data_IF_331303712927
#
_entry.id   IF_331303712927
#
_cell.length_a   1.000
_cell.length_b   1.000
_cell.length_c   1.000
_cell.angle_alpha   90.00
_cell.angle_beta   90.00
_cell.angle_gamma   90.00
#
_symmetry.space_group_name_H-M   'P 1'
#
loop_
_entity.id
_entity.type
_entity.pdbx_description
1 polymer ?
#
# COMPACT_ATOMS: atom_id res chain seq x y z
N UNK A 1 -4.39 -7.61 -18.88
CA UNK A 1 -4.87 -8.46 -18.05
C UNK A 1 -4.01 -8.97 -17.21
N UNK A 2 -4.15 -9.19 -15.85
CA UNK A 2 -3.88 -9.48 -14.92
C UNK A 2 -3.61 -11.31 -14.63
N UNK A 3 -2.31 -11.25 -14.37
CA UNK A 3 -2.14 -12.87 -14.11
C UNK A 3 -1.40 -13.11 -12.82
N UNK A 4 -0.87 -14.67 -12.27
CA UNK A 4 -0.41 -14.46 -11.21
C UNK A 4 -0.37 -14.08 -9.90
N UNK A 5 -1.52 -13.76 -9.54
CA UNK A 5 -1.97 -13.02 -8.24
C UNK A 5 -1.23 -13.60 -7.04
N UNK A 6 -0.57 -13.51 -6.50
CA UNK A 6 0.49 -13.98 -5.10
C UNK A 6 -0.10 -12.75 -3.81
N UNK A 7 0.26 -13.15 -2.68
CA UNK A 7 -0.69 -12.45 -1.64
C UNK A 7 0.12 -13.35 -0.12
N UNK A 8 1.56 -12.56 0.13
CA UNK A 8 1.93 -13.54 1.12
C UNK A 8 1.99 -12.23 2.43
N UNK A 9 1.84 -12.72 3.85
CA UNK A 9 1.76 -11.89 4.83
C UNK A 9 2.99 -12.22 5.92
N UNK A 10 2.83 -11.33 6.86
CA UNK A 10 4.04 -12.35 8.03
C UNK A 10 3.87 -11.33 9.30
N UNK A 11 3.74 -11.69 10.75
CA UNK A 11 3.62 -11.10 11.49
C UNK A 11 5.16 -11.33 12.27
N UNK A 12 6.04 -10.18 12.39
CA UNK A 12 7.63 -10.29 12.74
C UNK A 12 7.46 -10.42 14.46
N UNK A 13 7.94 -11.12 14.92
CA UNK A 13 8.69 -11.45 16.57
C UNK A 13 8.78 -9.54 17.67
N UNK A 14 8.88 -8.48 16.38
CA UNK A 14 8.40 -7.33 17.10
C UNK A 14 7.57 -6.68 17.15
N UNK A 15 6.37 -7.52 16.72
CA UNK A 15 5.08 -7.53 16.56
C UNK A 15 4.60 -6.83 15.20
N UNK A 16 5.94 -6.53 14.19
CA UNK A 16 5.80 -5.71 13.12
C UNK A 16 4.73 -6.24 12.26
N UNK A 17 4.13 -5.57 11.07
CA UNK A 17 3.47 -6.33 10.43
C UNK A 17 4.08 -5.91 8.77
N UNK A 18 3.90 -7.55 7.94
CA UNK A 18 4.79 -7.24 6.75
C UNK A 18 3.48 -7.43 5.36
N UNK A 19 3.22 -7.54 4.71
CA UNK A 19 2.27 -7.78 4.01
C UNK A 19 2.83 -7.59 2.07
N UNK A 20 2.86 -8.41 1.14
CA UNK A 20 2.90 -8.07 -0.16
C UNK A 20 1.66 -8.76 -1.35
N UNK A 21 1.17 -8.17 -1.86
CA UNK A 21 0.11 -7.91 -2.64
C UNK A 21 1.34 -8.23 -4.29
N UNK A 22 1.04 -8.98 -5.52
CA UNK A 22 1.71 -9.04 -6.43
C UNK A 22 1.12 -9.73 -7.82
N UNK A 23 1.35 -9.00 -8.95
CA UNK A 23 0.54 -9.33 -9.73
C UNK A 23 1.81 -9.52 -10.84
N UNK A 24 1.29 -10.32 -12.04
CA UNK A 24 2.45 -9.73 -13.61
C UNK A 24 1.17 -9.74 -14.85
N UNK A 25 2.01 -8.49 -15.81
CA UNK A 25 1.48 -7.41 -16.45
C UNK A 25 2.31 -7.85 -17.80
N UNK A 26 1.92 -8.64 -18.72
CA UNK A 26 2.69 -8.34 -20.15
C UNK A 26 2.95 -6.95 -20.47
N UNK A 27 2.54 -5.32 -20.45
CA UNK A 27 2.93 -4.24 -20.85
C UNK A 27 3.19 -3.32 -19.80
N UNK A 28 3.78 -2.55 -19.55
CA UNK A 28 3.81 -1.57 -18.85
C UNK A 28 2.86 -0.46 -18.40
N UNK A 29 1.99 -0.77 -17.03
CA UNK A 29 1.30 0.43 -16.32
C UNK A 29 1.21 1.69 -16.49
N UNK A 30 2.59 1.98 -16.25
CA UNK A 30 3.40 3.19 -15.74
C UNK A 30 4.68 3.48 -16.35
N UNK A 31 4.79 4.76 -17.09
CA UNK A 31 6.14 4.49 -17.57
C UNK A 31 7.41 4.89 -16.77
N UNK A 32 8.30 4.24 -17.21
CA UNK A 32 9.67 4.40 -16.31
C UNK A 32 10.21 5.89 -16.19
N UNK A 33 9.26 7.03 -15.34
CA UNK A 33 9.54 8.35 -15.34
C UNK A 33 8.60 8.60 -13.99
N UNK A 34 9.49 9.78 -13.03
CA UNK A 34 9.22 10.36 -12.34
C UNK A 34 7.33 10.80 -12.37
N UNK A 35 6.96 11.16 -12.78
CA UNK A 35 5.35 11.07 -13.47
C UNK A 35 5.05 9.74 -13.50
N UNK A 36 5.31 8.69 -14.10
CA UNK A 36 4.83 7.57 -13.91
C UNK A 36 4.77 6.91 -12.32
N UNK A 37 6.25 6.73 -11.57
CA UNK A 37 6.35 6.49 -9.97
C UNK A 37 5.52 7.21 -9.21
N UNK A 38 5.30 8.48 -9.43
CA UNK A 38 4.17 9.58 -8.85
C UNK A 38 2.83 9.08 -9.12
N UNK A 39 2.63 8.45 -10.19
CA UNK A 39 0.95 7.98 -10.09
C UNK A 39 0.90 6.43 -9.91
N UNK A 40 1.77 5.90 -9.56
CA UNK A 40 1.62 4.66 -8.46
C UNK A 40 0.62 5.05 -7.09
N UNK A 41 1.61 5.73 -6.54
CA UNK A 41 1.20 5.93 -5.12
C UNK A 41 -0.42 7.23 -4.97
N UNK A 42 -0.38 7.82 -6.22
CA UNK A 42 -2.16 8.20 -6.21
C UNK A 42 -2.81 7.79 -6.54
N UNK A 43 -2.79 6.33 -7.96
CA UNK A 43 -3.81 5.31 -7.61
C UNK A 43 -3.88 4.53 -6.84
N UNK A 44 -3.06 4.63 -6.13
CA UNK A 44 -3.60 3.33 -4.94
C UNK A 44 -4.10 3.83 -3.80
N UNK A 45 -3.94 5.17 -3.37
CA UNK A 45 -4.93 6.10 -2.66
C UNK A 45 -6.20 6.44 -3.15
N UNK A 46 -6.54 6.67 -4.40
CA UNK A 46 -7.87 6.58 -5.23
C UNK A 46 -8.39 5.29 -4.66
N UNK A 47 -7.92 4.13 -5.12
CA UNK A 47 -8.26 2.87 -4.81
C UNK A 47 -8.48 3.01 -3.58
N UNK A 48 -7.80 3.23 -2.61
CA UNK A 48 -8.56 3.30 -1.01
C UNK A 48 -9.55 4.07 -0.54
N UNK A 49 -9.21 5.34 -1.43
CA UNK A 49 -10.73 6.02 -0.97
C UNK A 49 -11.95 5.52 -1.69
N UNK A 50 -11.86 5.36 -2.55
CA UNK A 50 -12.74 4.57 -3.42
C UNK A 50 -13.59 3.37 -2.91
N UNK A 51 -12.27 2.41 -2.62
CA UNK A 51 -12.96 0.66 -1.90
C UNK A 51 -13.66 1.51 -0.36
N UNK A 52 -13.31 2.49 0.02
CA UNK A 52 -14.02 2.82 1.29
C UNK A 52 -15.48 3.17 0.91
N UNK A 53 -15.63 4.00 0.36
CA UNK A 53 -16.92 4.97 -0.55
C UNK A 53 -16.24 6.11 0.16
N UNK A 54 -14.96 7.21 0.44
CA UNK A 54 -14.91 8.22 0.85
C UNK A 54 -14.97 8.16 2.70
N UNK A 55 -14.63 6.89 3.13
CA UNK A 55 -14.53 6.65 4.53
C UNK A 55 -13.58 6.87 4.49
N UNK A 56 -12.58 6.64 4.03
CA UNK A 56 -10.94 6.59 4.03
C UNK A 56 -10.21 7.78 3.21
N UNK A 57 -10.09 9.43 3.78
CA UNK A 57 -9.66 9.63 2.85
C UNK A 57 -8.12 10.16 2.88
N UNK A 58 -7.61 9.68 1.47
CA UNK A 58 -6.15 10.77 1.56
C UNK A 58 -6.21 12.29 1.33
N UNK A 59 -4.88 12.52 2.43
CA UNK A 59 -4.89 14.21 1.50
C UNK A 59 -3.19 14.06 1.60
N UNK A 60 -2.91 14.94 0.91
CA UNK A 60 -1.48 15.26 0.44
C UNK A 60 -0.83 16.74 0.23
N UNK A 61 -0.04 17.28 0.72
CA UNK A 61 0.91 18.21 0.83
C UNK A 61 1.98 18.04 0.64
N UNK A 62 3.33 19.58 0.40
CA UNK A 62 4.60 19.12 0.21
C UNK A 62 5.24 18.39 1.57
N UNK A 63 4.67 18.28 2.36
CA UNK A 63 5.18 18.09 4.08
C UNK A 63 5.09 16.03 4.13
N UNK A 64 3.73 15.60 3.25
CA UNK A 64 3.52 14.48 2.87
C UNK A 64 2.33 14.26 2.73
N UNK A 65 1.67 13.24 3.52
CA UNK A 65 0.51 12.14 3.31
C UNK A 65 -0.35 12.16 4.63
N UNK A 66 -1.81 12.34 4.50
CA UNK A 66 -2.53 11.81 5.81
C UNK A 66 -3.47 10.87 5.23
N UNK A 67 -4.44 9.99 6.11
CA UNK A 67 -5.38 9.14 5.58
C UNK A 67 -6.45 9.18 6.65
N UNK A 68 -7.32 10.06 6.67
CA UNK A 68 -8.39 10.80 7.39
C UNK A 68 -9.64 9.56 7.21
N UNK A 69 -9.97 9.29 8.56
CA UNK A 69 -11.80 8.80 8.77
C UNK A 69 -12.57 9.66 8.69
N UNK A 70 -13.44 9.95 7.85
CA UNK A 70 -14.77 10.74 7.50
C UNK A 70 -13.75 11.62 7.65
N UNK A 71 -12.50 12.20 7.23
CA UNK A 71 -12.22 13.44 7.11
C UNK A 71 -11.68 14.05 8.26
N UNK A 72 -12.24 13.43 9.20
CA UNK A 72 -11.58 14.28 10.68
C UNK A 72 -9.83 13.81 11.43
N UNK A 73 -9.85 12.31 11.44
CA UNK A 73 -9.34 11.28 12.53
C UNK A 73 -7.86 10.87 11.60
N UNK A 74 -6.75 11.46 11.76
CA UNK A 74 -5.82 10.95 11.26
C UNK A 74 -5.36 9.55 11.46
N UNK A 75 -5.48 8.47 10.45
CA UNK A 75 -5.22 7.04 11.00
C UNK A 75 -4.24 6.70 10.54
N UNK A 76 -3.32 7.58 9.54
CA UNK A 76 -2.09 7.59 9.38
C UNK A 76 -1.19 8.83 8.75
N UNK A 77 0.22 8.85 8.95
CA UNK A 77 0.55 9.86 8.39
C UNK A 77 1.86 9.56 7.43
N UNK A 78 1.95 10.17 6.96
CA UNK A 78 3.53 9.56 5.48
C UNK A 78 4.00 10.99 5.11
N UNK A 79 5.18 10.39 5.09
CA UNK A 79 6.58 10.64 4.72
C UNK A 79 5.89 11.74 3.17
N UNK A 80 7.02 12.59 2.37
CA UNK A 80 6.73 12.81 1.08
C UNK A 80 7.18 11.78 0.19
N UNK A 81 6.41 11.41 -0.56
CA UNK A 81 6.72 10.13 -1.54
C UNK A 81 8.16 9.84 -2.08
N UNK A 82 8.77 8.99 -1.71
CA UNK A 82 10.57 8.59 -2.22
C UNK A 82 10.20 8.13 -3.52
N UNK A 83 10.62 8.48 -4.44
CA UNK A 83 10.07 8.12 -5.83
C UNK A 83 11.83 7.24 -6.76
N UNK A 84 11.38 6.36 -7.22
CA UNK A 84 12.71 5.68 -8.33
C UNK A 84 11.82 5.07 -9.66
N UNK A 85 12.96 5.57 -10.15
CA UNK A 85 12.55 5.22 -11.98
C UNK A 85 13.19 4.86 -12.45
N UNK A 86 13.50 3.71 -13.56
CA UNK A 86 14.21 3.18 -14.12
C UNK A 86 13.66 2.21 -15.32
N UNK A 87 14.68 2.24 -16.26
CA UNK A 87 13.87 0.70 -17.10
C UNK A 87 13.26 -0.51 -16.35
N UNK A 88 14.35 -1.03 -15.31
CA UNK A 88 13.79 -2.16 -14.32
C UNK A 88 13.15 -1.78 -13.26
N UNK A 89 12.85 -0.29 -12.80
CA UNK A 89 12.36 -0.55 -11.42
C UNK A 89 11.24 0.96 -11.65
N UNK A 90 9.98 1.36 -11.50
CA UNK A 90 9.59 2.04 -11.38
C UNK A 90 8.61 1.88 -9.45
N UNK A 91 9.03 2.68 -8.97
CA UNK A 91 8.82 2.88 -7.80
C UNK A 91 7.74 4.16 -6.88
N UNK A 92 7.32 3.90 -5.88
CA UNK A 92 6.73 4.99 -5.06
C UNK A 92 6.75 4.80 -3.56
N UNK A 93 7.46 5.08 -2.54
CA UNK A 93 7.56 4.80 -1.39
C UNK A 93 6.98 5.90 -0.12
N UNK A 94 5.98 5.60 0.46
CA UNK A 94 5.40 6.37 1.81
C UNK A 94 6.16 5.42 3.11
N UNK A 95 6.92 6.45 3.63
CA UNK A 95 7.17 6.05 5.19
C UNK A 95 6.09 6.44 6.07
N UNK A 96 5.88 5.49 7.04
CA UNK A 96 5.08 5.68 7.90
C UNK A 96 5.49 6.49 8.95
N UNK A 97 4.98 7.80 9.58
CA UNK A 97 5.09 8.82 10.39
C UNK A 97 4.43 8.83 11.39
N UNK A 98 3.42 8.23 11.96
CA UNK A 98 2.62 7.83 12.73
C UNK A 98 0.95 7.47 12.48
N UNK A 99 0.47 7.99 13.84
CA UNK A 99 -1.52 8.16 13.33
C UNK A 99 -1.77 7.63 14.51
N UNK A 100 -3.39 7.38 14.35
CA UNK A 100 -4.19 6.23 15.52
C UNK A 100 -3.65 4.68 15.39
N UNK A 101 -3.40 4.98 14.15
CA UNK A 101 -3.45 3.18 13.73
C UNK A 101 -2.27 2.54 14.02
N UNK A 102 -0.83 3.39 14.08
CA UNK A 102 0.58 2.84 14.47
C UNK A 102 0.88 3.03 15.81
N UNK A 103 1.20 2.17 16.23
CA UNK A 103 2.03 2.34 17.57
C UNK A 103 3.28 3.28 17.48
N UNK A 104 4.06 3.61 16.38
CA UNK A 104 5.30 4.57 16.60
C UNK A 104 5.09 4.89 15.68
N UNK A 105 5.92 5.94 14.62
CA UNK A 105 6.55 5.87 13.41
C UNK A 105 7.42 4.94 13.54
N UNK A 106 7.26 4.52 11.96
CA UNK A 106 8.41 3.08 11.27
C UNK A 106 7.40 2.45 10.37
N UNK A 107 8.26 1.68 9.29
CA UNK A 107 7.45 1.01 8.29
C UNK A 107 6.91 1.71 7.40
N UNK A 108 6.89 1.37 5.98
CA UNK A 108 6.96 1.66 4.75
C UNK A 108 5.15 1.32 3.75
N UNK A 109 5.05 2.08 3.25
CA UNK A 109 4.23 1.66 1.88
C UNK A 109 4.75 1.78 0.37
N UNK A 110 5.12 0.73 -0.49
CA UNK A 110 5.86 0.48 -1.20
C UNK A 110 5.10 0.31 -2.35
N UNK A 111 5.01 1.03 -3.83
CA UNK A 111 4.55 0.54 -4.63
C UNK A 111 5.26 0.53 -5.95
N UNK A 112 5.22 -0.12 -6.52
CA UNK A 112 6.59 -0.87 -7.73
C UNK A 112 5.63 -1.39 -9.24
N UNK A 113 6.57 -1.57 -10.25
CA UNK A 113 6.68 -2.08 -11.18
C UNK A 113 8.30 -2.55 -11.45
N UNK A 114 8.29 -4.02 -11.81
CA UNK A 114 9.50 -4.23 -12.07
C UNK A 114 9.68 -5.03 -12.85
N UNK A 115 10.70 -5.05 -13.73
CA UNK A 115 10.59 -5.81 -14.44
C UNK A 115 10.83 -7.83 -14.40
N UNK A 116 9.61 -8.27 -14.90
CA UNK A 116 10.10 -10.10 -14.50
C UNK A 116 10.49 -10.75 -15.52
N UNK A 117 10.98 -10.79 -15.90
CA UNK A 117 11.58 -11.62 -17.82
C UNK A 117 10.96 -10.86 -18.56
N UNK A 118 9.92 -11.42 -19.36
CA UNK A 118 9.40 -10.80 -20.59
C UNK A 118 7.96 -10.16 -19.78
N UNK A 119 7.43 -10.20 -18.35
CA UNK A 119 6.41 -9.85 -18.13
C UNK A 119 7.24 -8.65 -17.21
N UNK A 120 5.94 -7.69 -16.51
CA UNK A 120 6.15 -6.79 -15.37
C UNK A 120 5.59 -7.34 -14.18
N UNK A 121 5.84 -7.34 -12.96
CA UNK A 121 5.54 -7.62 -11.51
C UNK A 121 5.48 -6.06 -10.86
N UNK A 122 3.99 -6.18 -10.75
CA UNK A 122 3.15 -4.97 -10.35
C UNK A 122 3.45 -5.89 -8.29
N UNK A 123 3.56 -4.95 -7.77
CA UNK A 123 3.65 -5.01 -6.35
C UNK A 123 3.18 -3.90 -5.27
N UNK A 124 2.28 -4.35 -4.36
CA UNK A 124 2.30 -3.13 -3.15
C UNK A 124 2.77 -4.16 -2.04
N UNK A 125 3.74 -3.58 -1.34
CA UNK A 125 4.28 -3.85 -0.30
C UNK A 125 4.30 -2.79 1.15
N UNK A 126 3.73 -3.53 2.41
CA UNK A 126 3.69 -2.70 3.64
C UNK A 126 4.55 -3.49 4.52
N UNK A 127 6.10 -3.01 4.96
CA UNK A 127 6.88 -3.33 5.64
C UNK A 127 7.22 -2.62 6.93
N UNK A 128 7.75 -3.46 8.19
CA UNK A 128 7.94 -3.30 9.65
C UNK A 128 6.74 -2.32 10.25
N UNK A 129 5.59 -2.30 9.32
CA UNK A 129 4.67 -1.10 10.37
C UNK A 129 3.76 -1.80 11.51
N UNK A 130 3.76 -1.06 12.42
CA UNK A 130 3.98 -1.48 13.67
C UNK A 130 2.11 -1.17 14.11
N UNK A 131 1.20 -2.21 13.74
CA UNK A 131 -0.44 -1.76 14.15
C UNK A 131 -0.38 -1.58 15.62
N UNK A 132 -1.19 -0.32 16.21
CA UNK A 132 -1.39 0.19 17.59
C UNK A 132 -2.52 -1.30 18.33
N UNK A 133 -2.87 -1.27 17.40
CA UNK A 133 -4.63 -2.14 17.83
C UNK A 133 -3.74 -3.94 17.93
N UNK A 134 -2.64 -4.46 17.65
CA UNK A 134 -2.00 -5.68 17.90
C UNK A 134 -1.15 -5.38 19.13
N UNK A 135 -0.67 -4.17 19.40
CA UNK A 135 0.31 -3.73 20.67
C UNK A 135 -0.19 -3.55 21.84
N UNK A 136 -1.92 -3.88 22.14
CA UNK A 136 -2.50 -4.11 23.68
C UNK A 136 -1.76 -4.73 24.32
N UNK A 137 -1.25 -4.22 24.95
CA UNK A 137 -0.30 -5.05 26.36
C UNK A 137 -1.37 -5.91 26.96
N UNK A 138 -1.83 -7.24 27.03
CA UNK A 138 -2.55 -7.41 27.97
C UNK A 138 -3.98 -8.24 27.18
N UNK A 139 -4.22 -7.75 25.98
CA UNK A 139 -5.09 -7.74 25.29
C UNK A 139 -5.16 -9.49 24.73
N UNK A 140 -6.12 -10.75 24.69
CA UNK A 140 -6.39 -11.97 24.23
C UNK A 140 -5.49 -11.90 22.81
N UNK A 141 -4.81 -13.12 22.87
CA UNK A 141 -3.82 -12.98 21.69
C UNK A 141 -4.50 -13.49 20.46
N UNK A 142 -5.87 -13.37 20.58
CA UNK A 142 -6.73 -13.69 19.30
C UNK A 142 -7.67 -12.45 19.02
N UNK A 143 -7.06 -11.29 19.51
CA UNK A 143 -7.40 -9.54 19.18
C UNK A 143 -6.71 -9.52 18.11
N UNK A 144 -5.23 -9.45 18.37
CA UNK A 144 -4.46 -9.51 16.80
C UNK A 144 -4.56 -10.27 15.87
N UNK A 145 -4.91 -11.52 16.28
CA UNK A 145 -5.41 -12.31 14.76
C UNK A 145 -6.37 -12.61 14.06
N UNK A 146 -7.42 -11.29 14.98
CA UNK A 146 -9.03 -10.65 14.38
C UNK A 146 -8.76 -9.51 13.43
N UNK A 147 -7.60 -8.63 13.79
CA UNK A 147 -7.08 -8.02 13.14
C UNK A 147 -5.73 -8.07 11.93
N UNK A 148 -5.02 -9.13 11.87
CA UNK A 148 -4.80 -9.89 10.72
C UNK A 148 -5.40 -10.34 10.04
N UNK A 149 -6.68 -11.12 10.32
CA UNK A 149 -7.70 -11.66 9.56
C UNK A 149 -8.48 -10.53 9.08
N UNK A 150 -8.71 -9.37 9.29
CA UNK A 150 -9.56 -8.66 8.50
C UNK A 150 -8.72 -7.73 7.94
N UNK A 151 -7.76 -7.01 8.08
CA UNK A 151 -6.67 -6.08 7.25
C UNK A 151 -6.24 -6.82 6.11
N UNK A 152 -5.77 -7.84 6.08
CA UNK A 152 -5.70 -9.08 4.90
C UNK A 152 -6.86 -9.15 3.79
N UNK A 153 -8.23 -9.88 4.05
CA UNK A 153 -8.84 -9.00 3.21
C UNK A 153 -8.86 -7.53 2.55
N UNK A 154 -8.77 -7.06 3.40
CA UNK A 154 -9.18 -5.47 2.97
C UNK A 154 -7.88 -4.74 1.82
N UNK A 155 -6.66 -5.62 2.72
CA UNK A 155 -5.21 -4.91 1.71
C UNK A 155 -5.24 -5.50 0.24
N UNK A 156 -6.17 -6.98 0.37
CA UNK A 156 -5.90 -7.79 -1.04
C UNK A 156 -6.86 -7.12 -1.61
N UNK A 157 -7.72 -6.97 -1.46
CA UNK A 157 -9.13 -6.22 -2.10
C UNK A 157 -8.51 -4.70 -2.61
N UNK A 158 -8.41 -4.01 -1.79
CA UNK A 158 -7.82 -3.03 -2.15
C UNK A 158 -6.63 -2.72 -3.32
N UNK A 159 -5.79 -3.43 -3.19
CA UNK A 159 -4.67 -4.22 -3.70
C UNK A 159 -5.31 -4.73 -5.57
N UNK A 160 -6.38 -5.47 -5.08
CA UNK A 160 -6.81 -6.13 -6.32
C UNK A 160 -7.50 -4.65 -7.44
N UNK A 161 -8.31 -4.13 -6.60
CA UNK A 161 -8.79 -2.93 -7.43
C UNK A 161 -7.83 -1.69 -8.26
N UNK A 162 -6.97 -1.39 -7.19
CA UNK A 162 -5.78 -0.52 -7.76
C UNK A 162 -4.89 -1.45 -9.02
N UNK A 163 -4.27 -2.63 -8.92
CA UNK A 163 -4.23 -3.39 -10.32
C UNK A 163 -5.03 -2.99 -11.43
N UNK A 164 -5.63 -3.68 -11.43
CA UNK A 164 -7.62 -3.58 -12.34
C UNK A 164 -7.40 -2.09 -12.93
N UNK A 165 -7.19 -0.91 -12.28
CA UNK A 165 -7.43 0.24 -12.74
C UNK A 165 -6.28 0.53 -13.07
N UNK A 166 -4.96 0.20 -13.09
CA UNK A 166 -3.71 0.51 -13.76
C UNK A 166 -3.96 0.22 -14.87
N UNK A 167 -3.98 -1.87 -15.33
CA UNK A 167 -4.05 -1.83 -16.36
C UNK A 167 -5.37 -1.10 -17.42
N UNK A 168 -6.66 -1.03 -16.88
CA UNK A 168 -7.72 -0.38 -17.27
C UNK A 168 -7.19 0.88 -17.88
N UNK A 169 -6.35 1.74 -17.56
CA UNK A 169 -5.86 3.19 -17.81
C UNK A 169 -4.26 2.90 -18.77
N UNK A 170 -3.79 1.82 -18.77
CA UNK A 170 -3.29 1.94 -19.62
C UNK A 170 -3.44 1.07 -21.27
N UNK A 171 -4.58 0.41 -21.20
CA UNK A 171 -4.80 0.03 -22.33
C UNK A 171 -5.81 1.22 -23.00
N UNK A 172 -6.10 2.43 -22.27
CA UNK A 172 -7.13 3.47 -23.03
C UNK A 172 -5.97 4.77 -23.46
#
# INVERSE_FOLDING_TARGET
>A
MLRGWDTNERLLDSGGFESSQRVLVAEPVVESSESGARWLGVAYWQAVDRFTRGGVRPRWTDDGGRLTLLGGMNLLCFSPPELTFSEELVSCRHAIRGGLLALRPGGSITLSQRRAGDELELTVTVEEYLPRLAARLGAPWWTGALYAKGQSPFHAAVSRRYFTQLVAKAES
#
